data_IF_965755773922
#
_entry.id   IF_965755773922
#
_cell.length_a   1.000
_cell.length_b   1.000
_cell.length_c   1.000
_cell.angle_alpha   90.00
_cell.angle_beta   90.00
_cell.angle_gamma   90.00
#
_symmetry.space_group_name_H-M   'P 1'
#
loop_
_entity.id
_entity.type
_entity.pdbx_description
1 polymer ?
#
# COMPACT_ATOMS: atom_id res chain seq x y z
N UNK A 1 8.13 26.35 0.37
CA UNK A 1 8.05 26.08 1.73
C UNK A 1 8.44 24.63 1.68
N UNK A 2 9.19 23.82 1.92
CA UNK A 2 9.22 22.39 2.47
C UNK A 2 7.83 22.26 3.09
N UNK A 3 7.19 21.34 2.46
CA UNK A 3 5.36 21.14 2.91
C UNK A 3 5.86 20.36 4.20
N UNK A 4 5.32 20.37 5.06
CA UNK A 4 4.86 19.20 6.68
C UNK A 4 4.36 18.34 6.12
N UNK A 5 5.12 17.10 6.16
CA UNK A 5 4.27 15.71 6.03
C UNK A 5 2.94 15.93 6.69
N UNK A 6 1.91 15.28 6.22
CA UNK A 6 0.54 14.79 6.62
C UNK A 6 0.59 13.51 7.97
N UNK A 7 0.11 13.75 8.87
CA UNK A 7 -0.17 13.35 10.07
C UNK A 7 -0.74 11.99 9.79
N UNK A 8 -1.68 11.92 8.48
CA UNK A 8 -2.69 11.06 8.12
C UNK A 8 -2.79 11.17 6.73
N UNK A 9 -2.80 9.92 6.18
CA UNK A 9 -3.82 10.11 4.60
C UNK A 9 -5.17 8.91 4.94
N UNK A 10 -5.91 9.67 4.48
CA UNK A 10 -7.21 8.45 4.38
C UNK A 10 -7.04 7.78 3.38
N UNK A 11 -7.82 6.30 3.20
CA UNK A 11 -7.56 6.13 1.92
C UNK A 11 -9.57 5.44 2.03
N UNK A 12 -10.27 5.74 1.07
CA UNK A 12 -11.21 5.27 0.98
C UNK A 12 -11.28 3.66 0.62
N UNK A 13 -12.45 3.33 0.85
CA UNK A 13 -13.00 1.66 0.40
C UNK A 13 -13.43 1.54 -0.64
N UNK A 14 -13.04 1.47 -2.05
CA UNK A 14 -13.61 1.01 -3.26
C UNK A 14 -13.66 -0.28 -3.98
N UNK A 15 -14.17 -0.73 -5.01
CA UNK A 15 -13.92 -1.82 -6.27
C UNK A 15 -12.80 -1.84 -6.51
N UNK A 16 -11.45 -1.04 -6.72
CA UNK A 16 -10.48 -1.05 -7.27
C UNK A 16 -9.27 -1.28 -6.55
N UNK A 17 -8.32 -0.36 -6.15
CA UNK A 17 -7.14 -0.44 -5.51
C UNK A 17 -7.05 -0.93 -4.06
N UNK A 18 -8.01 -0.83 -3.48
CA UNK A 18 -8.57 -0.04 -2.26
C UNK A 18 -9.62 -0.94 -1.87
N UNK A 19 -9.73 -2.29 -2.70
CA UNK A 19 -10.85 -2.99 -2.47
C UNK A 19 -10.49 -3.91 -1.09
N UNK A 20 -9.30 -3.95 -0.48
CA UNK A 20 -9.02 -4.88 1.04
C UNK A 20 -8.16 -3.96 1.38
N UNK A 21 -9.45 -2.94 1.60
CA UNK A 21 -9.15 -2.02 3.18
C UNK A 21 -10.17 -1.93 4.17
N UNK A 22 -9.96 -1.32 5.27
CA UNK A 22 -10.97 -1.82 6.54
C UNK A 22 -10.35 -2.26 7.48
N UNK A 23 -11.10 -2.37 8.80
CA UNK A 23 -10.54 -2.48 10.25
C UNK A 23 -11.24 -3.95 10.38
N UNK A 24 -10.08 -4.54 11.46
CA UNK A 24 -10.07 -5.92 12.45
C UNK A 24 -11.50 -5.56 13.33
N UNK A 25 -12.00 -6.77 14.04
CA UNK A 25 -12.72 -6.68 14.85
C UNK A 25 -11.61 -6.02 15.93
N UNK A 26 -11.13 -6.16 15.97
CA UNK A 26 -9.51 -6.01 17.11
C UNK A 26 -9.63 -4.15 17.45
N UNK A 27 -10.11 -3.56 16.26
CA UNK A 27 -9.92 -2.15 15.72
C UNK A 27 -8.53 -1.85 14.90
N UNK A 28 -7.52 -2.72 15.13
CA UNK A 28 -6.34 -2.33 13.69
C UNK A 28 -7.09 -1.92 12.58
N UNK A 29 -7.10 -1.15 11.72
CA UNK A 29 -6.67 -0.78 9.97
C UNK A 29 -5.71 -1.95 9.57
N UNK A 30 -6.54 -2.41 8.15
CA UNK A 30 -5.31 -3.57 7.38
C UNK A 30 -5.76 -2.82 5.92
N UNK A 31 -4.34 -2.77 5.36
CA UNK A 31 -4.54 -2.95 4.02
C UNK A 31 -3.79 -3.95 3.15
N UNK A 32 -4.98 -4.82 2.35
CA UNK A 32 -4.17 -5.59 1.75
C UNK A 32 -4.04 -5.77 -0.10
N UNK A 33 -2.92 -5.86 -0.30
CA UNK A 33 -2.75 -5.51 -1.66
C UNK A 33 -1.78 -6.28 -2.39
N UNK A 34 -1.38 -6.17 -4.26
CA UNK A 34 -0.96 -6.66 -5.18
C UNK A 34 0.10 -6.15 -5.54
N UNK A 35 1.12 -5.36 -5.02
CA UNK A 35 1.87 -4.27 -5.65
C UNK A 35 3.04 -4.82 -6.49
N UNK A 36 3.65 -4.18 -7.54
CA UNK A 36 4.64 -4.92 -8.43
C UNK A 36 5.44 -3.69 -8.98
N UNK A 37 6.50 -3.98 -8.57
CA UNK A 37 7.72 -3.65 -9.72
C UNK A 37 7.76 -3.88 -11.39
N UNK A 38 7.79 -3.21 -12.65
CA UNK A 38 7.63 -3.31 -13.72
C UNK A 38 9.29 -3.86 -13.77
N UNK A 39 8.98 -4.93 -15.05
CA UNK A 39 10.51 -5.13 -15.61
C UNK A 39 11.12 -3.74 -16.09
N UNK A 40 12.39 -3.50 -16.17
CA UNK A 40 13.17 -2.59 -16.51
C UNK A 40 14.60 -3.35 -17.15
N UNK A 41 15.92 -2.69 -17.76
CA UNK A 41 16.84 -2.71 -18.44
C UNK A 41 17.62 -3.60 -17.44
N UNK A 42 17.65 -2.57 -16.03
CA UNK A 42 18.34 -3.19 -14.76
C UNK A 42 18.04 -3.83 -14.01
N UNK A 43 16.58 -4.41 -13.83
CA UNK A 43 15.89 -5.19 -12.84
C UNK A 43 15.23 -5.88 -13.78
N UNK A 44 14.66 -7.62 -13.01
CA UNK A 44 13.18 -8.15 -13.40
C UNK A 44 12.25 -7.48 -12.80
N UNK A 45 10.79 -7.57 -13.30
CA UNK A 45 10.04 -7.26 -12.67
C UNK A 45 9.61 -8.11 -11.34
N UNK A 46 8.77 -8.10 -10.67
CA UNK A 46 8.32 -8.67 -9.77
C UNK A 46 6.91 -8.30 -8.96
N UNK A 47 6.24 -9.36 -8.81
CA UNK A 47 4.88 -9.51 -8.42
C UNK A 47 5.04 -9.46 -6.87
N UNK A 48 3.79 -8.90 -5.91
CA UNK A 48 3.74 -9.22 -4.58
C UNK A 48 3.01 -9.32 -3.99
N UNK A 49 2.47 -9.92 -2.74
CA UNK A 49 1.23 -9.46 -1.96
C UNK A 49 1.65 -8.97 -0.34
N UNK A 50 1.30 -7.84 -0.34
CA UNK A 50 1.81 -7.14 0.71
C UNK A 50 0.33 -7.08 1.34
N UNK A 51 0.40 -7.42 2.91
CA UNK A 51 -0.31 -6.50 4.27
C UNK A 51 0.05 -5.94 4.90
N UNK A 52 -0.64 -4.82 5.19
CA UNK A 52 -0.04 -3.83 6.71
C UNK A 52 -1.20 -3.92 7.68
N UNK A 53 -0.43 -3.75 8.48
CA UNK A 53 -1.76 -3.82 9.95
C UNK A 53 -0.91 -2.54 10.83
N UNK A 54 -2.35 -1.80 10.94
CA UNK A 54 -1.99 -0.55 11.44
C UNK A 54 -2.89 -0.58 12.76
N UNK A 55 -2.34 0.02 14.30
CA UNK A 55 -2.91 0.09 15.39
C UNK A 55 -4.49 1.38 14.71
N UNK A 56 -5.09 1.70 15.60
CA UNK A 56 -6.12 1.97 15.57
C UNK A 56 -5.94 4.03 15.57
N UNK A 57 -4.70 4.36 15.26
CA UNK A 57 -4.18 5.71 15.28
C UNK A 57 -3.18 5.47 13.92
N UNK A 58 -3.71 4.46 13.09
CA UNK A 58 -2.88 4.28 12.18
C UNK A 58 -1.44 4.32 12.02
N UNK A 59 -0.72 3.87 12.86
CA UNK A 59 0.82 3.76 12.84
C UNK A 59 1.17 2.28 12.28
N UNK A 60 1.73 1.77 11.69
CA UNK A 60 2.23 0.66 11.27
C UNK A 60 2.79 -0.41 12.09
N UNK A 61 1.81 -1.00 12.60
CA UNK A 61 2.12 -2.16 13.52
C UNK A 61 2.76 -3.33 12.48
N UNK A 62 2.49 -3.83 11.46
CA UNK A 62 3.04 -4.99 10.87
C UNK A 62 3.16 -4.69 9.60
N UNK A 63 4.24 -5.43 8.94
CA UNK A 63 3.95 -5.27 7.32
C UNK A 63 4.17 -6.64 7.11
N UNK A 64 3.71 -7.86 6.08
CA UNK A 64 3.73 -8.89 5.67
C UNK A 64 4.02 -9.12 4.09
N UNK A 65 4.93 -9.68 3.64
CA UNK A 65 5.44 -9.16 2.45
C UNK A 65 5.69 -10.48 1.45
N UNK A 66 5.07 -11.39 0.77
CA UNK A 66 5.94 -12.10 -0.36
C UNK A 66 6.22 -11.76 -2.08
N UNK A 67 6.82 -12.06 -2.18
CA UNK A 67 7.21 -12.02 -3.47
C UNK A 67 7.43 -13.32 -4.34
N UNK A 68 7.13 -12.99 -5.77
CA UNK A 68 5.99 -13.91 -6.53
C UNK A 68 7.19 -14.19 -7.85
N UNK A 69 8.39 -13.23 -7.99
CA UNK A 69 9.07 -13.16 -9.28
C UNK A 69 8.27 -12.23 -10.05
N UNK A 70 8.70 -12.68 -11.10
CA UNK A 70 8.64 -11.66 -12.87
C UNK A 70 6.95 -11.88 -12.81
N UNK A 71 6.11 -11.28 -13.41
CA UNK A 71 5.03 -11.77 -14.15
C UNK A 71 4.75 -13.09 -15.18
N UNK A 72 5.71 -12.76 -15.90
CA UNK A 72 5.93 -14.10 -16.44
C UNK A 72 6.50 -14.90 -16.58
N UNK A 73 6.75 -15.27 -14.90
CA UNK A 73 7.25 -16.71 -14.80
C UNK A 73 6.86 -17.19 -13.39
N UNK A 74 5.80 -16.01 -12.53
CA UNK A 74 5.01 -16.48 -11.52
C UNK A 74 4.18 -17.56 -11.30
N UNK A 75 3.73 -18.32 -10.08
CA UNK A 75 3.20 -19.17 -10.07
C UNK A 75 1.88 -18.39 -9.40
N UNK A 76 0.89 -18.01 -10.33
CA UNK A 76 -0.11 -17.53 -9.63
C UNK A 76 -1.26 -18.15 -8.89
N UNK A 77 -1.76 -19.23 -8.95
CA UNK A 77 -1.92 -20.13 -7.94
C UNK A 77 -1.31 -19.80 -6.38
N UNK A 78 0.26 -19.91 -6.31
CA UNK A 78 0.56 -19.55 -4.77
C UNK A 78 0.17 -18.06 -4.72
N UNK A 79 0.25 -17.56 -5.57
CA UNK A 79 -0.33 -16.22 -5.14
C UNK A 79 -1.56 -15.82 -4.42
N UNK A 80 -2.50 -16.24 -5.02
CA UNK A 80 -3.43 -16.13 -5.15
C UNK A 80 -3.73 -17.04 -3.56
N UNK A 81 -3.29 -17.77 -3.52
CA UNK A 81 -3.35 -18.88 -2.20
C UNK A 81 -2.47 -18.31 -1.01
N UNK A 82 -1.66 -17.24 -1.23
CA UNK A 82 -1.07 -16.30 -0.30
C UNK A 82 -1.90 -15.07 0.10
N UNK A 83 -2.45 -14.49 -0.85
CA UNK A 83 -3.67 -13.31 -0.99
C UNK A 83 -4.51 -13.80 0.31
N UNK A 84 -5.32 -15.09 -0.48
CA UNK A 84 -6.15 -15.26 0.60
C UNK A 84 -6.11 -16.11 2.11
N UNK A 85 -4.81 -16.43 2.37
CA UNK A 85 -4.21 -16.73 3.65
C UNK A 85 -4.33 -15.59 4.02
N UNK A 86 -3.40 -14.71 3.52
CA UNK A 86 -3.84 -13.23 4.74
C UNK A 86 -4.85 -12.88 4.92
N UNK A 87 -6.27 -12.74 4.04
CA UNK A 87 -7.19 -12.09 4.22
C UNK A 87 -8.02 -12.90 5.38
N UNK A 88 -7.31 -14.42 5.41
CA UNK A 88 -8.01 -15.37 6.22
C UNK A 88 -7.32 -15.17 7.27
N UNK A 89 -6.82 -15.10 7.92
CA UNK A 89 -5.58 -14.88 8.87
C UNK A 89 -6.17 -13.68 9.91
N UNK A 90 -6.74 -12.39 8.75
CA UNK A 90 -7.11 -11.18 9.63
C UNK A 90 -8.49 -11.47 10.40
N UNK A 91 -9.31 -12.82 9.69
CA UNK A 91 -10.40 -13.07 10.63
C UNK A 91 -11.46 -12.58 10.14
N UNK A 92 -12.62 -12.08 11.22
CA UNK A 92 -13.26 -11.01 10.52
C UNK A 92 -13.26 -9.71 10.56
N UNK A 93 -13.63 -8.99 9.22
CA UNK A 93 -13.08 -7.42 9.11
C UNK A 93 -14.10 -6.57 8.42
N UNK A 94 -14.23 -5.46 8.70
CA UNK A 94 -15.01 -4.51 8.24
C UNK A 94 -13.98 -4.13 7.20
N UNK A 95 -14.90 -4.29 6.05
CA UNK A 95 -14.24 -2.75 5.02
C UNK A 95 -14.91 -1.53 5.20
N UNK A 96 -13.97 -0.59 4.81
CA UNK A 96 -14.00 0.80 4.83
C UNK A 96 -13.18 1.71 5.17
N UNK A 97 -13.07 2.93 4.77
CA UNK A 97 -12.34 4.06 5.35
C UNK A 97 -11.37 3.57 6.03
N UNK A 98 -9.88 3.56 6.09
CA UNK A 98 -9.24 3.65 7.14
C UNK A 98 -7.97 5.51 6.94
N UNK A 99 -7.59 5.67 7.73
CA UNK A 99 -6.56 7.02 7.94
C UNK A 99 -5.30 6.74 8.66
N UNK A 100 -3.92 6.56 7.70
CA UNK A 100 -2.92 5.85 8.51
C UNK A 100 -1.81 6.91 8.38
N UNK A 101 -0.44 6.90 8.71
CA UNK A 101 0.57 7.45 8.58
C UNK A 101 1.48 7.08 7.58
N UNK A 102 1.49 8.31 6.52
CA UNK A 102 3.09 7.60 5.66
C UNK A 102 3.79 6.74 6.17
N UNK A 103 4.32 5.72 5.81
CA UNK A 103 5.14 4.36 6.07
C UNK A 103 6.22 4.31 5.00
N UNK A 104 6.99 3.74 5.56
CA UNK A 104 8.05 3.00 4.64
C UNK A 104 8.77 1.64 5.25
N UNK A 105 8.61 0.43 4.37
CA UNK A 105 9.31 -0.74 4.62
C UNK A 105 10.23 -1.49 3.14
N UNK A 106 11.20 -1.43 4.08
CA UNK A 106 12.49 -2.31 3.04
C UNK A 106 12.34 -3.52 2.65
N UNK A 107 12.10 -3.90 1.71
CA UNK A 107 11.95 -5.72 1.10
C UNK A 107 12.52 -6.17 0.05
N UNK A 108 13.47 -7.16 -0.03
CA UNK A 108 13.72 -7.97 -1.33
C UNK A 108 14.13 -6.63 -2.41
N UNK A 109 15.18 -5.51 -1.36
CA UNK A 109 15.73 -4.26 -2.22
C UNK A 109 14.62 -3.31 -2.27
N UNK A 110 13.89 -3.58 -2.39
CA UNK A 110 12.52 -2.52 -2.89
C UNK A 110 11.51 -1.80 -1.33
N UNK A 111 11.13 -0.66 -1.97
CA UNK A 111 10.37 0.22 -1.14
C UNK A 111 8.95 0.07 -1.03
N UNK A 112 7.92 -0.27 -0.22
CA UNK A 112 7.25 -0.29 0.29
C UNK A 112 6.30 0.46 0.89
N UNK A 113 5.27 0.74 0.59
CA UNK A 113 4.63 1.86 1.35
C UNK A 113 4.26 3.32 0.55
N UNK A 114 3.41 3.80 1.58
CA UNK A 114 2.94 5.22 1.16
C UNK A 114 3.80 6.34 1.49
N UNK A 115 4.70 6.90 0.37
CA UNK A 115 5.78 7.65 0.30
C UNK A 115 5.28 9.02 0.02
N UNK A 116 6.02 9.89 0.06
CA UNK A 116 6.25 11.28 -0.73
C UNK A 116 7.30 10.44 -2.21
N UNK A 117 6.09 11.34 -2.78
CA UNK A 117 7.33 11.58 -4.27
C UNK A 117 7.86 12.64 -4.38
N UNK A 118 9.31 12.60 -4.11
CA UNK A 118 10.26 13.45 -4.10
C UNK A 118 11.02 13.53 -5.80
N UNK A 119 10.42 12.77 -6.97
CA UNK A 119 10.78 12.98 -7.94
C UNK A 119 11.03 14.58 -8.91
N UNK A 120 9.79 15.05 -8.42
CA UNK A 120 9.59 16.52 -8.89
C UNK A 120 9.51 17.59 -7.69
N UNK A 121 10.96 17.78 -7.78
CA UNK A 121 11.37 19.37 -6.57
C UNK A 121 10.82 20.26 -7.44
N UNK A 122 10.29 20.32 -8.22
CA UNK A 122 9.43 22.03 -8.76
C UNK A 122 8.33 21.91 -8.53
N UNK A 123 7.60 20.70 -8.38
CA UNK A 123 5.77 20.87 -7.84
C UNK A 123 5.79 21.24 -6.43
N UNK A 124 4.77 22.60 -6.51
CA UNK A 124 4.87 22.85 -5.11
C UNK A 124 3.75 22.39 -4.39
N UNK A 125 3.25 21.06 -4.32
CA UNK A 125 2.26 20.47 -4.12
C UNK A 125 2.82 18.88 -3.42
N UNK A 126 2.46 18.84 -2.30
CA UNK A 126 2.99 17.67 -1.89
C UNK A 126 2.25 16.62 -2.27
N UNK A 127 3.08 15.39 -2.54
CA UNK A 127 2.34 14.33 -3.30
C UNK A 127 3.10 12.97 -2.85
N UNK A 128 2.19 11.85 -1.93
CA UNK A 128 2.13 10.81 -1.50
C UNK A 128 1.55 9.69 -2.47
N UNK A 129 2.69 8.83 -2.49
CA UNK A 129 2.51 7.65 -3.90
C UNK A 129 2.45 5.93 -2.96
N UNK A 130 2.04 5.22 -3.54
CA UNK A 130 1.79 3.90 -2.62
C UNK A 130 2.80 3.11 -4.01
N UNK A 131 4.04 3.07 -3.13
CA UNK A 131 4.73 2.29 -3.91
C UNK A 131 4.93 0.64 -3.45
N UNK A 132 5.50 0.02 -4.19
CA UNK A 132 6.11 -0.33 -5.70
C UNK A 132 4.81 -0.20 -6.44
N UNK A 133 5.22 0.78 -7.85
CA UNK A 133 4.02 0.65 -8.91
C UNK A 133 3.56 1.99 -9.19
N UNK A 134 3.56 2.84 -8.04
CA UNK A 134 3.14 4.20 -8.13
C UNK A 134 1.18 3.93 -8.42
N UNK A 135 0.55 3.28 -7.76
CA UNK A 135 -0.46 2.66 -7.88
C UNK A 135 -1.43 3.17 -7.75
N UNK A 136 -1.41 4.34 -6.25
CA UNK A 136 -2.48 5.20 -5.78
C UNK A 136 -1.48 6.41 -5.68
N UNK A 137 -1.90 7.53 -5.86
CA UNK A 137 -1.45 8.85 -5.50
C UNK A 137 -2.24 10.01 -4.74
N UNK A 138 -1.57 10.88 -3.64
CA UNK A 138 -2.51 11.36 -2.75
C UNK A 138 -1.95 12.83 -2.85
N UNK A 139 -3.39 13.71 -2.47
CA UNK A 139 -2.96 15.28 -2.75
C UNK A 139 -3.79 15.74 -1.36
N UNK A 140 -3.31 16.79 -1.37
CA UNK A 140 -4.38 17.67 -0.10
C UNK A 140 -5.33 17.92 -0.89
N UNK A 141 -6.70 17.32 -0.08
CA UNK A 141 -6.67 17.22 1.32
C UNK A 141 -6.40 16.17 1.65
N UNK A 142 -5.61 15.94 2.61
CA UNK A 142 -5.30 14.42 3.29
C UNK A 142 -6.21 13.69 3.14
N UNK A 143 -7.18 14.06 4.14
CA UNK A 143 -8.79 14.00 4.70
C UNK A 143 -9.80 13.41 3.60
N UNK A 144 -9.43 13.44 2.42
CA UNK A 144 -10.13 13.17 1.17
C UNK A 144 -10.45 11.85 0.91
N UNK A 145 -9.59 11.38 1.23
CA UNK A 145 -9.91 9.40 1.12
C UNK A 145 -9.68 9.36 -0.09
N UNK A 146 -8.96 10.25 -1.53
CA UNK A 146 -9.60 10.07 -2.68
C UNK A 146 -7.97 9.88 -3.16
N UNK A 147 -7.50 9.28 -4.48
CA UNK A 147 -6.33 9.17 -4.73
C UNK A 147 -6.75 9.18 -6.70
N UNK A 148 -5.40 9.19 -7.16
CA UNK A 148 -5.51 9.43 -8.55
C UNK A 148 -4.44 7.93 -9.33
N UNK A 149 -4.69 7.32 -9.85
CA UNK A 149 -3.75 6.32 -10.77
C UNK A 149 -3.24 6.26 -12.28
#
# INVERSE_FOLDING_TARGET
MTATPPERIAINHDEFDAKYVGRTVNGSQFFLTTPFVPESSSRPGAEYVALYLFDAGGTLQEARIEAFGPRAAMDLTARDACFERYLAELGEVQYGRIEIAPFSVERFGVTFGLVADDRDEDDDAALYIMEPGNYMAFFEPWDSGDYDT
#
